data_IF_852701448148
#
_entry.id   IF_852701448148
#
_cell.length_a   1.000
_cell.length_b   1.000
_cell.length_c   1.000
_cell.angle_alpha   90.00
_cell.angle_beta   90.00
_cell.angle_gamma   90.00
#
_symmetry.space_group_name_H-M   'P 1'
#
loop_
_entity.id
_entity.type
_entity.pdbx_description
1 polymer ?
#
# COMPACT_ATOMS: atom_id res chain seq x y z
N UNK A 1 -18.42 -86.02 4.90
CA UNK A 1 -18.72 -86.05 6.16
C UNK A 1 -17.73 -85.27 6.99
N UNK A 2 -17.83 -83.99 7.72
CA UNK A 2 -17.00 -83.30 9.10
C UNK A 2 -17.30 -84.46 10.48
N UNK A 3 -16.61 -84.57 11.29
CA UNK A 3 -15.62 -83.72 11.86
C UNK A 3 -14.36 -84.21 12.12
N UNK A 4 -13.23 -83.74 12.94
CA UNK A 4 -12.88 -83.39 13.27
C UNK A 4 -11.51 -82.50 13.54
N UNK A 5 -11.23 -80.85 14.17
CA UNK A 5 -10.71 -80.32 14.79
C UNK A 5 -8.98 -80.52 15.17
N UNK A 6 -8.41 -79.64 14.48
CA UNK A 6 -7.34 -79.05 14.71
C UNK A 6 -7.12 -78.58 16.17
N UNK A 7 -6.03 -78.18 17.29
CA UNK A 7 -5.44 -77.97 17.88
C UNK A 7 -4.10 -77.54 18.52
N UNK A 8 -3.90 -76.09 17.98
CA UNK A 8 -2.32 -75.05 18.17
C UNK A 8 -2.82 -74.23 18.83
N UNK A 9 -1.97 -74.21 19.93
CA UNK A 9 -2.08 -73.14 20.95
C UNK A 9 -0.91 -72.19 20.29
N UNK A 10 -0.90 -71.20 19.87
CA UNK A 10 -0.54 -69.81 19.89
C UNK A 10 -0.12 -69.34 20.95
N UNK A 11 1.61 -69.33 21.78
CA UNK A 11 2.05 -68.76 22.62
C UNK A 11 1.74 -66.95 22.34
N UNK A 12 0.81 -66.16 22.97
CA UNK A 12 0.91 -64.52 22.96
C UNK A 12 1.80 -63.87 23.83
N UNK A 13 2.91 -64.03 23.21
CA UNK A 13 3.78 -62.66 23.90
C UNK A 13 3.45 -61.43 23.64
N UNK A 14 3.47 -60.91 24.99
CA UNK A 14 3.10 -59.22 25.24
C UNK A 14 3.91 -58.16 25.15
N UNK A 15 3.89 -57.75 23.49
CA UNK A 15 4.88 -56.94 23.04
C UNK A 15 4.66 -55.48 23.72
N UNK A 16 6.22 -55.12 24.24
CA UNK A 16 6.23 -53.97 24.68
C UNK A 16 6.13 -52.95 24.31
N UNK A 17 4.52 -52.14 24.79
CA UNK A 17 4.67 -50.01 24.09
C UNK A 17 5.30 -49.43 24.59
N UNK A 18 6.52 -49.01 23.84
CA UNK A 18 7.07 -48.31 23.62
C UNK A 18 6.41 -46.69 23.63
N UNK A 19 6.12 -46.38 25.12
CA UNK A 19 5.91 -45.21 24.80
C UNK A 19 6.82 -44.54 24.44
N UNK A 20 6.41 -43.51 23.15
CA UNK A 20 7.35 -42.53 22.48
C UNK A 20 7.47 -41.33 23.78
N UNK A 21 8.49 -40.79 24.39
CA UNK A 21 8.49 -39.82 25.26
C UNK A 21 8.25 -38.55 24.29
N UNK A 22 7.22 -37.94 24.31
CA UNK A 22 6.87 -36.44 23.79
C UNK A 22 8.22 -35.22 23.98
N UNK A 23 8.88 -35.21 23.51
CA UNK A 23 9.72 -34.62 23.72
C UNK A 23 9.10 -33.53 23.52
N UNK A 24 8.61 -32.53 24.59
CA UNK A 24 8.16 -31.39 24.13
C UNK A 24 9.48 -30.41 24.46
N UNK A 25 10.19 -29.84 22.86
CA UNK A 25 10.93 -28.83 22.56
C UNK A 25 10.22 -28.02 23.16
N UNK A 26 10.34 -27.40 23.74
CA UNK A 26 10.19 -26.01 24.08
C UNK A 26 10.59 -24.79 22.85
N UNK A 27 9.59 -24.56 22.01
CA UNK A 27 9.59 -23.99 21.24
C UNK A 27 9.86 -22.69 21.85
N UNK A 28 11.24 -21.52 21.42
CA UNK A 28 11.49 -20.58 22.65
C UNK A 28 10.65 -19.37 21.43
N UNK A 29 9.73 -18.47 22.31
CA UNK A 29 8.73 -17.85 21.77
C UNK A 29 9.39 -17.45 20.13
N UNK A 30 8.59 -17.28 19.08
CA UNK A 30 8.86 -16.67 17.99
C UNK A 30 9.09 -15.69 17.84
N UNK A 31 10.38 -14.77 17.80
CA UNK A 31 10.39 -13.84 17.96
C UNK A 31 9.79 -12.65 17.03
N UNK A 32 8.71 -11.72 17.86
CA UNK A 32 7.91 -11.33 16.88
C UNK A 32 8.41 -10.20 15.60
N UNK A 33 9.55 -9.98 14.89
CA UNK A 33 10.36 -8.62 14.42
C UNK A 33 8.83 -8.09 14.23
N UNK A 34 9.15 -6.96 15.28
CA UNK A 34 8.19 -5.81 15.63
C UNK A 34 8.23 -4.94 14.15
N UNK A 35 7.44 -5.16 13.92
CA UNK A 35 6.89 -4.32 11.86
C UNK A 35 7.25 -3.45 11.55
N UNK A 36 8.09 -2.72 10.84
CA UNK A 36 8.66 -1.64 10.75
C UNK A 36 7.51 -0.47 9.72
N UNK A 37 6.63 0.29 10.75
CA UNK A 37 6.40 1.08 10.27
C UNK A 37 7.39 2.51 9.10
N UNK A 38 6.71 2.24 7.92
CA UNK A 38 7.97 3.30 6.98
C UNK A 38 6.67 3.70 5.61
N UNK A 39 7.28 4.65 4.85
CA UNK A 39 6.42 5.37 3.80
C UNK A 39 6.91 4.40 2.38
N UNK A 40 6.02 4.26 1.19
CA UNK A 40 6.31 3.12 0.10
C UNK A 40 7.56 3.88 -0.29
N UNK A 41 7.83 5.26 -0.95
CA UNK A 41 8.42 5.93 -1.29
C UNK A 41 9.90 5.85 -0.56
N UNK A 42 9.85 6.13 0.41
CA UNK A 42 11.06 5.49 1.47
C UNK A 42 11.69 4.01 1.75
N UNK A 43 10.32 3.27 1.69
CA UNK A 43 10.89 1.76 1.37
C UNK A 43 11.79 1.89 -0.43
N UNK A 44 11.32 2.32 -1.41
CA UNK A 44 11.45 2.47 -2.87
C UNK A 44 13.03 2.72 -2.88
N UNK A 45 13.40 3.83 -2.17
CA UNK A 45 14.69 4.67 -2.02
C UNK A 45 15.26 3.96 -1.21
N UNK A 46 15.61 2.66 -0.79
CA UNK A 46 16.62 2.21 -0.02
C UNK A 46 16.23 0.48 0.07
N UNK A 47 15.86 -0.16 -1.26
CA UNK A 47 15.04 -1.17 -0.50
C UNK A 47 15.80 -2.50 -0.10
N UNK A 48 17.40 -2.44 -0.81
CA UNK A 48 18.47 -3.67 0.34
C UNK A 48 18.24 -3.08 1.88
N UNK A 49 18.01 -1.94 2.15
CA UNK A 49 17.42 -1.35 3.83
C UNK A 49 17.11 -2.50 4.69
N UNK A 50 15.73 -3.24 3.77
CA UNK A 50 14.60 -3.18 4.50
C UNK A 50 14.21 -5.16 3.83
N UNK A 51 15.41 -5.28 3.22
CA UNK A 51 15.47 -6.41 2.07
C UNK A 51 15.54 -7.91 3.55
N UNK A 52 14.22 -8.52 2.92
CA UNK A 52 13.50 -9.70 4.01
C UNK A 52 13.25 -9.29 5.09
N UNK A 53 12.56 -8.13 5.93
CA UNK A 53 12.33 -7.82 6.59
C UNK A 53 10.53 -7.33 6.41
N UNK A 54 9.61 -7.59 7.67
CA UNK A 54 8.16 -7.47 7.92
C UNK A 54 7.98 -5.73 7.43
N UNK A 55 7.42 -5.05 6.98
CA UNK A 55 6.95 -3.30 6.65
C UNK A 55 5.48 -3.45 6.99
N UNK A 56 5.29 -2.56 7.49
CA UNK A 56 3.66 -1.63 7.19
C UNK A 56 3.88 0.04 6.83
N UNK A 57 2.84 -0.05 5.44
CA UNK A 57 2.89 1.31 5.28
C UNK A 57 1.28 1.15 4.42
N UNK A 58 1.02 2.63 4.09
CA UNK A 58 -0.45 2.74 3.57
C UNK A 58 0.07 3.19 1.67
N UNK A 59 -1.20 2.85 0.61
CA UNK A 59 -1.07 2.84 -0.07
C UNK A 59 -2.44 3.40 -1.08
N UNK A 60 -2.20 4.02 -2.15
CA UNK A 60 -3.56 3.79 -3.02
C UNK A 60 -3.26 3.13 -3.84
N UNK A 61 -4.69 2.19 -4.40
CA UNK A 61 -4.60 1.42 -5.45
C UNK A 61 -5.24 2.16 -6.88
N UNK A 62 -4.50 2.32 -7.95
CA UNK A 62 -4.42 2.19 -9.18
C UNK A 62 -5.17 0.82 -10.23
N UNK A 63 -4.34 0.01 -10.22
CA UNK A 63 -4.78 -1.10 -11.02
C UNK A 63 -4.41 -2.45 -10.54
N UNK A 64 -5.10 -4.11 -11.12
CA UNK A 64 -4.30 -4.49 -11.57
C UNK A 64 -3.08 -4.89 -12.74
N UNK A 65 -2.43 -5.64 -12.06
CA UNK A 65 -1.00 -5.98 -13.34
C UNK A 65 -1.28 -7.22 -13.79
N UNK A 66 -2.01 -7.82 -14.39
CA UNK A 66 -2.02 -9.11 -15.00
C UNK A 66 -0.34 -9.59 -15.92
N UNK A 67 0.11 -9.04 -16.79
CA UNK A 67 1.14 -9.54 -17.65
C UNK A 67 2.58 -8.43 -16.65
N UNK A 68 3.56 -9.69 -16.25
CA UNK A 68 5.02 -8.56 -16.06
C UNK A 68 5.72 -10.26 -16.68
N UNK A 69 7.00 -9.98 -16.62
CA UNK A 69 8.18 -10.76 -16.89
C UNK A 69 8.55 -11.49 -15.93
N UNK A 70 8.44 -13.04 -15.37
CA UNK A 70 8.21 -13.34 -14.75
C UNK A 70 10.25 -14.22 -14.15
N UNK A 71 10.78 -14.10 -15.54
CA UNK A 71 12.19 -14.47 -15.12
C UNK A 71 13.18 -13.53 -14.82
N UNK A 72 12.82 -12.36 -14.03
CA UNK A 72 13.24 -11.49 -12.95
C UNK A 72 12.89 -11.67 -11.67
N UNK A 73 11.73 -12.50 -11.30
CA UNK A 73 11.92 -13.04 -9.80
C UNK A 73 11.09 -14.05 -9.22
N UNK A 74 11.11 -14.46 -8.16
CA UNK A 74 10.19 -15.33 -7.96
C UNK A 74 8.48 -15.51 -7.55
N UNK A 75 8.03 -14.50 -8.21
CA UNK A 75 6.43 -14.04 -8.54
C UNK A 75 6.17 -13.98 -10.04
N UNK A 76 5.87 -15.94 -9.73
CA UNK A 76 5.17 -16.37 -11.45
C UNK A 76 3.54 -15.80 -11.18
N UNK A 77 3.52 -15.57 -12.28
CA UNK A 77 1.87 -15.20 -12.88
C UNK A 77 0.95 -16.17 -11.96
N UNK A 78 1.06 -17.80 -12.73
CA UNK A 78 0.09 -18.50 -12.16
C UNK A 78 0.10 -18.86 -10.47
N UNK A 79 0.76 -17.81 -9.97
CA UNK A 79 0.42 -18.05 -8.22
C UNK A 79 0.38 -17.04 -7.81
N UNK A 80 0.76 -15.82 -8.05
CA UNK A 80 0.82 -14.41 -7.39
C UNK A 80 -0.11 -13.56 -8.48
N UNK A 81 -0.22 -12.05 -7.74
CA UNK A 81 -1.34 -11.22 -8.75
C UNK A 81 -0.46 -10.14 -8.51
N UNK A 82 0.12 -9.08 -9.36
CA UNK A 82 0.90 -7.63 -9.37
C UNK A 82 -0.18 -6.98 -9.61
N UNK A 83 0.03 -5.84 -8.27
CA UNK A 83 -0.62 -4.52 -8.17
C UNK A 83 0.18 -3.41 -8.50
N UNK A 84 -0.53 -2.29 -8.95
CA UNK A 84 -0.03 -0.67 -9.29
C UNK A 84 -0.64 -0.07 -8.74
N UNK A 85 -0.01 0.61 -7.97
CA UNK A 85 -0.39 1.64 -6.70
C UNK A 85 0.47 3.31 -6.96
N UNK A 86 -0.32 3.96 -6.15
CA UNK A 86 0.34 4.90 -5.84
C UNK A 86 1.16 5.18 -3.86
N UNK A 87 1.79 5.90 -3.19
CA UNK A 87 2.25 6.11 -2.40
C UNK A 87 1.11 6.96 -1.87
N UNK A 88 0.70 6.22 -0.34
CA UNK A 88 0.05 7.21 0.16
C UNK A 88 0.24 9.26 0.36
N UNK A 89 1.82 9.30 0.67
CA UNK A 89 2.26 10.69 0.64
C UNK A 89 2.49 11.11 -0.93
N UNK A 90 2.04 9.83 -2.05
CA UNK A 90 2.45 10.59 -3.16
C UNK A 90 0.98 12.18 -3.56
N UNK A 91 0.88 13.13 -4.18
CA UNK A 91 0.44 13.84 -4.48
C UNK A 91 0.10 13.66 -5.55
N UNK A 92 -1.36 12.91 -6.31
CA UNK A 92 -1.54 12.33 -7.16
C UNK A 92 -1.98 13.43 -8.16
N UNK A 93 -2.36 14.85 -7.80
CA UNK A 93 -2.83 16.12 -8.66
C UNK A 93 -1.25 16.19 -9.39
N UNK A 94 -0.05 15.70 -8.68
CA UNK A 94 1.38 16.56 -9.46
C UNK A 94 1.38 15.07 -10.76
N UNK A 95 1.52 15.88 -11.82
CA UNK A 95 1.82 14.87 -13.21
C UNK A 95 2.55 13.37 -12.91
N UNK A 96 3.49 14.03 -12.36
CA UNK A 96 5.15 13.05 -12.42
C UNK A 96 4.78 12.41 -11.31
N UNK A 97 4.00 12.34 -10.20
CA UNK A 97 3.91 11.17 -9.46
C UNK A 97 2.57 10.20 -9.92
N UNK A 98 1.32 10.85 -10.39
CA UNK A 98 0.03 10.07 -11.33
C UNK A 98 0.93 9.26 -12.32
N UNK A 99 1.62 9.56 -12.46
CA UNK A 99 2.71 8.85 -14.13
C UNK A 99 3.42 8.02 -13.74
N UNK A 100 3.86 7.98 -12.36
CA UNK A 100 5.20 7.25 -12.13
C UNK A 100 4.60 6.50 -10.83
N UNK A 101 3.23 5.65 -10.60
CA UNK A 101 2.96 4.42 -9.96
C UNK A 101 4.06 3.69 -9.52
N UNK A 102 4.31 3.12 -7.96
CA UNK A 102 4.79 1.79 -7.50
C UNK A 102 4.30 0.39 -8.35
N UNK A 103 5.00 -0.35 -8.44
CA UNK A 103 5.01 -1.79 -9.49
C UNK A 103 5.80 -2.59 -8.40
N UNK A 104 5.53 -4.16 -8.59
CA UNK A 104 5.89 -5.41 -7.72
C UNK A 104 5.76 -5.40 -6.66
N UNK A 105 4.45 -4.77 -6.13
CA UNK A 105 3.38 -5.43 -5.08
C UNK A 105 2.69 -6.45 -5.66
N UNK A 106 2.75 -7.66 -4.81
CA UNK A 106 2.15 -9.26 -5.02
C UNK A 106 0.92 -9.57 -4.32
N UNK A 107 0.24 -10.10 -4.28
CA UNK A 107 -1.00 -10.69 -3.62
C UNK A 107 -1.04 -11.93 -3.90
N UNK A 108 -1.21 -13.51 -3.24
CA UNK A 108 -0.58 -14.47 -3.61
C UNK A 108 -2.55 -15.05 -4.03
N UNK A 109 -2.44 -15.42 -5.46
CA UNK A 109 -3.78 -15.94 -5.46
C UNK A 109 -4.13 -17.35 -4.87
N UNK A 110 -5.53 -17.34 -4.63
CA UNK A 110 -6.06 -18.16 -4.20
C UNK A 110 -5.71 -17.89 -2.07
N UNK A 111 -5.16 -17.05 -1.92
CA UNK A 111 -4.63 -16.11 -0.96
C UNK A 111 -6.22 -15.23 0.24
N UNK A 112 -6.42 -15.15 1.14
CA UNK A 112 -7.33 -14.18 1.74
C UNK A 112 -7.60 -13.02 1.23
N UNK A 113 -6.55 -12.54 0.71
CA UNK A 113 -6.50 -10.59 0.06
C UNK A 113 -6.88 -10.89 -1.43
N UNK A 114 -6.66 -11.92 -2.00
CA UNK A 114 -6.88 -11.88 -3.44
C UNK A 114 -8.42 -11.45 -3.97
N UNK A 115 -9.62 -11.64 -3.35
CA UNK A 115 -11.27 -11.26 -3.53
C UNK A 115 -11.62 -9.87 -2.94
N UNK A 116 -10.24 -9.09 -2.10
CA UNK A 116 -10.17 -8.02 -1.65
C UNK A 116 -9.77 -7.32 -2.79
N UNK A 117 -8.35 -7.25 -3.53
CA UNK A 117 -7.44 -6.57 -4.60
C UNK A 117 -8.72 -6.95 -5.75
N UNK A 118 -9.37 -8.05 -6.22
CA UNK A 118 -10.19 -8.15 -7.10
C UNK A 118 -11.54 -7.33 -6.81
N UNK A 119 -11.31 -6.65 -5.88
CA UNK A 119 -12.52 -5.87 -5.64
C UNK A 119 -12.01 -4.25 -5.60
N UNK A 120 -10.99 -3.75 -5.61
CA UNK A 120 -10.50 -2.81 -4.99
C UNK A 120 -10.70 -1.44 -6.03
N UNK A 121 -11.22 -0.44 -5.72
CA UNK A 121 -11.31 0.65 -6.73
C UNK A 121 -10.41 1.58 -6.77
N UNK A 122 -10.03 2.04 -8.02
CA UNK A 122 -8.90 3.21 -8.24
C UNK A 122 -8.87 4.28 -6.95
N UNK A 123 -7.54 5.02 -7.05
CA UNK A 123 -7.84 5.54 -5.41
C UNK A 123 -8.08 4.81 -3.84
N UNK A 124 -8.23 3.78 -3.86
CA UNK A 124 -8.99 3.40 -2.23
C UNK A 124 -7.26 3.34 -1.66
N UNK A 125 -7.78 3.54 -0.72
CA UNK A 125 -6.42 3.83 0.69
C UNK A 125 -6.35 2.36 1.37
N UNK A 126 -5.20 1.65 1.51
CA UNK A 126 -4.85 0.64 2.22
C UNK A 126 -3.82 0.71 3.13
N UNK A 127 -3.89 0.12 4.17
CA UNK A 127 -2.93 0.02 4.96
C UNK A 127 -2.56 -1.89 4.77
N UNK A 128 -1.13 -1.30 4.50
CA UNK A 128 -0.62 -2.70 4.46
C UNK A 128 0.90 -3.21 4.93
N UNK A 129 0.42 -4.78 5.55
CA UNK A 129 2.07 -5.24 6.06
C UNK A 129 2.47 -5.88 4.90
N UNK A 130 3.54 -5.91 4.84
CA UNK A 130 4.12 -6.48 3.64
C UNK A 130 5.37 -7.00 3.88
N UNK A 131 6.55 -8.08 3.49
CA UNK A 131 7.63 -8.61 3.13
C UNK A 131 8.36 -8.40 2.71
N UNK A 132 9.73 -7.43 2.06
CA UNK A 132 10.55 -7.50 1.03
C UNK A 132 11.32 -8.50 1.07
N UNK A 133 10.79 -8.87 0.02
CA UNK A 133 11.29 -10.48 -0.99
C UNK A 133 12.40 -10.69 -1.54
N UNK A 134 12.58 -10.08 -2.28
CA UNK A 134 13.73 -9.06 -3.38
C UNK A 134 13.84 -7.66 -3.37
N UNK A 135 15.33 -7.26 -3.53
CA UNK A 135 16.00 -6.20 -4.32
C UNK A 135 16.84 -6.12 -5.48
N UNK A 136 16.17 -5.63 -6.47
CA UNK A 136 16.50 -5.87 -7.59
C UNK A 136 16.22 -5.18 -8.63
N UNK A 137 17.37 -4.13 -9.64
CA UNK A 137 17.60 -3.34 -10.33
C UNK A 137 17.17 -1.96 -9.55
N UNK A 138 17.29 -1.58 -8.25
CA UNK A 138 16.81 -0.95 -7.42
C UNK A 138 15.53 -0.61 -7.08
N UNK A 139 14.68 -1.75 -6.85
CA UNK A 139 12.70 -1.84 -7.16
C UNK A 139 12.98 -2.77 -5.56
N UNK A 140 12.12 -2.72 -4.89
CA UNK A 140 11.48 -3.36 -4.06
C UNK A 140 10.56 -4.49 -4.56
N UNK A 141 10.69 -5.97 -4.52
CA UNK A 141 9.43 -6.51 -4.72
C UNK A 141 9.36 -7.15 -3.18
N UNK A 142 7.73 -7.03 -3.22
CA UNK A 142 6.92 -6.82 -2.03
C UNK A 142 5.65 -7.83 -2.38
N UNK A 143 5.97 -8.67 -1.17
CA UNK A 143 4.90 -9.82 -0.71
C UNK A 143 3.98 -9.23 0.05
N UNK A 144 2.58 -9.29 -0.29
CA UNK A 144 1.88 -8.47 0.68
C UNK A 144 0.63 -9.70 1.71
N UNK A 145 1.14 -8.88 2.97
CA UNK A 145 0.74 -10.32 3.76
C UNK A 145 -0.46 -10.15 4.34
N UNK A 146 -0.97 -8.90 4.43
CA UNK A 146 -1.72 -8.31 5.03
C UNK A 146 -2.73 -6.65 4.38
N UNK A 147 -3.98 -6.56 3.69
CA UNK A 147 -4.55 -5.22 3.74
C UNK A 147 -5.57 -5.26 4.51
N UNK A 148 -5.82 -3.78 4.46
CA UNK A 148 -6.79 -3.41 5.73
C UNK A 148 -7.11 -1.86 4.72
N UNK A 149 -8.55 -1.77 4.74
CA UNK A 149 -8.91 -0.56 3.69
C UNK A 149 -8.88 0.77 4.64
N UNK A 150 -8.52 1.59 4.22
CA UNK A 150 -8.78 2.50 5.15
C UNK A 150 -9.90 3.91 4.43
N UNK A 151 -10.28 4.60 5.17
CA UNK A 151 -10.79 5.79 4.57
C UNK A 151 -10.23 7.32 4.31
N UNK A 152 -11.00 8.04 3.37
CA UNK A 152 -10.51 9.00 2.55
C UNK A 152 -9.62 8.43 1.41
N UNK A 153 -9.52 9.25 0.11
CA UNK A 153 -8.42 8.74 -1.08
C UNK A 153 -8.41 9.93 -1.56
N UNK A 154 -7.09 9.65 -2.18
CA UNK A 154 -6.67 11.48 -3.21
C UNK A 154 -7.55 10.62 -4.63
N UNK A 155 -8.90 11.15 -4.53
CA UNK A 155 -9.89 10.90 -5.79
C UNK A 155 -9.67 11.55 -7.18
N UNK A 156 -9.93 11.50 -8.32
CA UNK A 156 -10.25 12.11 -9.35
C UNK A 156 -10.97 13.31 -9.32
N UNK A 157 -12.34 13.55 -8.29
CA UNK A 157 -12.31 15.44 -8.19
C UNK A 157 -11.34 15.71 -6.94
N UNK A 158 -11.05 15.15 -6.30
CA UNK A 158 -9.87 16.27 -5.52
C UNK A 158 -8.55 16.54 -6.52
N UNK A 159 -8.28 15.39 -7.59
CA UNK A 159 -6.98 15.88 -8.54
C UNK A 159 -7.79 16.93 -9.61
N UNK A 160 -8.85 16.74 -10.11
CA UNK A 160 -9.71 18.00 -11.06
C UNK A 160 -9.43 19.42 -10.01
N UNK A 161 -10.10 19.58 -9.05
CA UNK A 161 -10.24 20.67 -7.83
C UNK A 161 -8.79 21.35 -7.60
N UNK A 162 -7.80 20.63 -7.16
CA UNK A 162 -6.77 20.99 -7.11
C UNK A 162 -5.53 21.66 -7.98
N UNK A 163 -5.91 21.06 -9.19
CA UNK A 163 -5.25 21.10 -10.67
C UNK A 163 -6.10 22.72 -11.53
N UNK A 164 -7.33 22.76 -11.03
CA UNK A 164 -8.24 24.04 -11.69
C UNK A 164 -7.89 25.02 -10.72
N UNK A 165 -7.66 25.01 -9.07
CA UNK A 165 -7.57 25.57 -8.56
C UNK A 165 -6.14 26.35 -8.35
N UNK A 166 -4.50 25.79 -8.77
CA UNK A 166 -3.27 26.11 -9.08
C UNK A 166 -3.25 26.96 -10.35
N UNK A 167 -4.46 26.55 -11.64
CA UNK A 167 -4.54 27.53 -12.96
C UNK A 167 -4.96 28.66 -12.55
N UNK A 168 -6.31 28.54 -11.80
CA UNK A 168 -6.53 29.74 -11.47
C UNK A 168 -5.90 30.74 -10.40
N UNK A 169 -5.00 30.46 -9.55
CA UNK A 169 -4.19 31.34 -9.19
C UNK A 169 -2.52 31.56 -9.81
N UNK A 170 -2.35 30.96 -10.74
CA UNK A 170 -1.39 31.27 -12.17
C UNK A 170 -1.89 32.13 -12.69
N UNK A 171 -3.34 32.34 -12.87
CA UNK A 171 -4.34 33.30 -13.72
C UNK A 171 -4.69 34.84 -12.97
N UNK A 172 -4.35 34.73 -11.42
CA UNK A 172 -4.50 35.88 -10.50
C UNK A 172 -5.79 35.82 -9.77
N UNK A 173 -6.47 34.86 -10.63
CA UNK A 173 -8.20 34.30 -9.88
C UNK A 173 -8.37 33.90 -8.44
N UNK A 174 -7.16 34.70 -7.89
CA UNK A 174 -7.39 34.15 -6.35
C UNK A 174 -8.47 33.41 -6.00
N UNK A 175 -9.46 34.50 -5.28
CA UNK A 175 -10.93 34.17 -4.94
C UNK A 175 -11.62 32.73 -5.34
N UNK A 176 -11.50 32.64 -6.80
CA UNK A 176 -11.71 31.49 -7.60
C UNK A 176 -11.01 30.20 -7.67
N UNK A 177 -9.80 30.39 -7.14
CA UNK A 177 -8.89 29.50 -6.78
C UNK A 177 -9.09 29.01 -5.59
N UNK A 178 -8.85 29.40 -4.44
CA UNK A 178 -9.35 29.45 -3.21
C UNK A 178 -11.03 28.65 -3.02
N UNK A 179 -12.10 28.97 -3.87
CA UNK A 179 -13.29 27.98 -3.90
C UNK A 179 -13.03 27.19 -4.42
N UNK A 180 -11.86 26.55 -5.54
CA UNK A 180 -11.53 25.32 -5.88
C UNK A 180 -10.64 24.73 -4.49
N UNK A 181 -10.04 25.00 -3.75
CA UNK A 181 -9.21 24.17 -2.51
C UNK A 181 -10.40 23.81 -1.72
N UNK A 182 -11.00 25.02 -1.37
CA UNK A 182 -12.35 24.31 -0.65
C UNK A 182 -13.18 22.91 -1.07
N UNK A 183 -13.24 23.12 -2.21
CA UNK A 183 -14.17 21.88 -2.86
C UNK A 183 -12.73 20.71 -2.49
N UNK A 184 -11.89 20.77 -2.75
CA UNK A 184 -10.81 19.29 -2.46
C UNK A 184 -10.44 19.45 -1.04
N UNK A 185 -10.59 20.47 -0.38
CA UNK A 185 -10.67 20.15 1.33
C UNK A 185 -11.83 19.73 1.99
N UNK A 186 -12.66 19.94 1.15
CA UNK A 186 -14.42 19.14 1.44
C UNK A 186 -14.34 17.14 1.32
N UNK A 187 -13.51 16.95 0.46
CA UNK A 187 -13.41 15.53 -0.02
C UNK A 187 -12.64 15.12 1.27
N UNK A 188 -13.03 13.41 1.37
CA UNK A 188 -12.53 12.50 2.61
C UNK A 188 -11.05 12.40 2.08
N UNK A 189 -10.18 13.01 2.35
CA UNK A 189 -8.70 13.28 2.34
C UNK A 189 -7.62 12.06 3.19
N UNK A 190 -6.79 11.99 1.96
CA UNK A 190 -5.34 11.44 2.99
C UNK A 190 -4.69 12.27 4.17
N UNK A 191 -4.33 12.19 5.27
CA UNK A 191 -3.31 13.03 6.13
C UNK A 191 -2.71 14.01 5.17
N UNK A 192 -2.06 13.04 4.45
CA UNK A 192 -1.27 14.09 3.67
C UNK A 192 -1.39 14.38 2.48
N UNK A 193 -2.36 14.32 2.16
CA UNK A 193 -3.08 15.23 1.10
C UNK A 193 -3.77 16.51 1.79
N UNK A 194 -4.74 16.06 3.11
CA UNK A 194 -5.01 17.22 3.21
C UNK A 194 -4.25 18.39 3.67
N UNK A 195 -3.11 18.08 4.40
CA UNK A 195 -2.23 18.89 4.76
C UNK A 195 -1.59 20.12 3.98
N UNK A 196 -1.49 19.40 2.43
CA UNK A 196 -0.57 19.65 1.29
C UNK A 196 -1.56 20.49 0.61
N UNK A 197 -3.16 20.27 0.67
CA UNK A 197 -3.87 21.66 0.22
C UNK A 197 -4.44 22.38 1.62
N UNK A 198 -3.64 22.16 2.36
CA UNK A 198 -3.77 23.67 3.60
C UNK A 198 -2.89 24.52 3.33
N UNK A 199 -1.35 23.91 2.74
CA UNK A 199 -0.27 24.74 2.68
C UNK A 199 -0.68 25.56 0.85
N UNK A 200 -1.47 24.67 0.26
CA UNK A 200 -1.68 25.37 -1.15
C UNK A 200 -2.92 26.54 -1.28
N UNK A 201 -3.64 26.42 0.05
CA UNK A 201 -4.39 27.30 0.67
C UNK A 201 -3.71 28.65 0.85
N UNK A 202 -2.88 28.59 2.07
CA UNK A 202 -2.20 29.82 2.97
C UNK A 202 -0.98 30.28 1.75
N UNK A 203 -0.69 29.39 0.70
CA UNK A 203 0.07 29.89 -0.09
C UNK A 203 -0.65 30.94 -1.38
N UNK A 204 -1.84 30.59 -1.81
CA UNK A 204 -2.64 31.53 -2.74
C UNK A 204 -3.19 32.51 -1.72
N UNK A 205 -4.07 32.63 -0.29
CA UNK A 205 -3.59 33.84 0.24
C UNK A 205 -2.98 34.52 0.54
N UNK A 206 -1.30 34.50 1.03
CA UNK A 206 -0.26 35.10 0.89
C UNK A 206 0.07 35.67 -0.84
N UNK A 207 -0.48 34.86 -1.65
CA UNK A 207 -0.31 35.70 -2.85
C UNK A 207 -1.11 36.81 -3.25
N UNK A 208 -2.65 36.71 -3.28
CA UNK A 208 -3.37 37.33 -3.12
C UNK A 208 -3.60 38.76 -2.18
N UNK A 209 -2.93 38.72 -1.04
CA UNK A 209 -2.88 39.69 0.20
C UNK A 209 -1.86 40.73 -0.69
N UNK A 210 -0.55 40.32 -0.96
CA UNK A 210 0.37 40.52 -1.80
C UNK A 210 0.21 41.77 -2.88
N UNK A 211 -1.12 40.73 -3.97
CA UNK A 211 -1.44 41.90 -5.33
C UNK A 211 -2.44 42.94 -4.72
N UNK A 212 -2.88 42.48 -3.96
CA UNK A 212 -3.99 43.62 -3.60
C UNK A 212 -2.97 45.06 -2.94
N UNK A 213 -2.11 44.57 -1.90
CA UNK A 213 -1.06 45.30 -1.14
C UNK A 213 -0.46 46.16 -2.55
N UNK A 214 0.02 45.75 -3.66
CA UNK A 214 0.65 46.24 -4.85
C UNK A 214 -0.34 47.09 -5.57
N UNK A 215 -1.73 46.82 -6.28
CA UNK A 215 -2.29 47.58 -6.50
C UNK A 215 -2.95 48.55 -5.61
N UNK A 216 -3.02 48.92 -5.02
CA UNK A 216 -3.27 49.65 -3.56
C UNK A 216 -2.05 50.51 -3.61
N UNK A 217 -0.47 50.08 -3.81
CA UNK A 217 0.66 50.82 -4.11
C UNK A 217 0.35 51.64 -5.30
N UNK A 218 0.11 51.71 -6.78
CA UNK A 218 0.13 51.96 -7.98
C UNK A 218 -0.77 52.95 -7.90
N UNK A 219 -2.28 52.96 -7.46
CA UNK A 219 -3.01 53.43 -6.91
C UNK A 219 -3.15 54.62 -6.19
N UNK A 220 -1.78 55.05 -6.05
CA UNK A 220 -1.42 56.04 -4.56
C UNK A 220 -0.46 56.82 -5.45
N UNK A 221 -0.03 56.81 -6.66
CA UNK A 221 1.03 57.38 -7.55
C UNK A 221 0.30 57.87 -8.52
N UNK A 222 -0.68 57.44 -8.77
CA UNK A 222 -1.21 58.28 -10.26
C UNK A 222 -2.17 59.15 -9.75
#
# INVERSE_FOLDING_TARGET
MNPALVALAALLLPCPVQRSSVQQGTQAPATVEATRSVTLSALRAQPGRYLGLEVRFVLQFRALVEDWNPYLSRFEPARWLALEVWPDEALNWERAAFETPARRLFVRRGGGFEPLVRRARIYQRFEVRARVREAFLGEAWLELLELVPLEGEVGEGTILHVTRARELAAEGQFDLALDQYERARSAPLSPHALAAVLEEIRATQAARERAEAEGAKQVKRE
#
